data_IF_246080275780
#
_entry.id   IF_246080275780
#
_cell.length_a   1.000
_cell.length_b   1.000
_cell.length_c   1.000
_cell.angle_alpha   90.00
_cell.angle_beta   90.00
_cell.angle_gamma   90.00
#
_symmetry.space_group_name_H-M   'P 1'
#
loop_
_entity.id
_entity.type
_entity.pdbx_description
1 polymer ?
#
# COMPACT_ATOMS: atom_id res chain seq x y z
N UNK A 1 -22.82 32.88 -7.87
CA UNK A 1 -22.48 32.63 -6.99
C UNK A 1 -22.15 33.46 -5.53
N UNK A 2 -22.57 33.04 -4.45
CA UNK A 2 -22.44 34.04 -3.55
C UNK A 2 -20.71 34.12 -2.78
N UNK A 3 -20.12 35.49 -2.14
CA UNK A 3 -18.75 35.09 -1.82
C UNK A 3 -18.83 34.07 -1.12
N UNK A 4 -19.86 34.21 0.28
CA UNK A 4 -19.53 32.82 0.90
C UNK A 4 -19.01 31.36 0.12
N UNK A 5 -19.81 30.80 -0.93
CA UNK A 5 -19.62 29.91 -1.35
C UNK A 5 -18.23 29.52 -2.20
N UNK A 6 -17.94 30.57 -2.66
CA UNK A 6 -16.57 31.19 -3.48
C UNK A 6 -15.47 30.69 -2.19
N UNK A 7 -15.19 31.04 -1.15
CA UNK A 7 -14.26 30.66 0.37
C UNK A 7 -14.28 29.11 0.27
N UNK A 8 -15.55 28.83 0.61
CA UNK A 8 -15.82 27.51 0.79
C UNK A 8 -15.13 26.22 0.17
N UNK A 9 -15.61 26.72 -1.50
CA UNK A 9 -15.19 25.85 -1.87
C UNK A 9 -13.59 25.71 -2.02
N UNK A 10 -12.76 27.22 -2.08
CA UNK A 10 -11.36 27.72 -2.32
C UNK A 10 -10.88 26.99 -0.93
N UNK A 11 -11.60 26.58 0.44
CA UNK A 11 -11.03 26.29 1.49
C UNK A 11 -10.81 24.28 1.31
N UNK A 12 -12.22 24.33 0.85
CA UNK A 12 -12.22 22.68 0.09
C UNK A 12 -10.74 22.55 -0.92
N UNK A 13 -10.65 23.03 -1.61
CA UNK A 13 -9.81 22.40 -2.54
C UNK A 13 -8.12 22.90 -1.74
N UNK A 14 -8.02 23.93 -1.32
CA UNK A 14 -7.28 24.35 -0.47
C UNK A 14 -6.46 23.06 0.50
N UNK A 15 -7.37 22.44 1.17
CA UNK A 15 -7.29 21.30 1.83
C UNK A 15 -7.11 20.14 1.28
N UNK A 16 -7.50 19.84 0.05
CA UNK A 16 -7.02 18.20 -0.77
C UNK A 16 -5.91 18.75 -0.76
N UNK A 17 -5.54 20.03 -1.69
CA UNK A 17 -3.95 20.00 -2.05
C UNK A 17 -3.01 20.00 -1.21
N UNK A 18 -3.01 20.27 0.36
CA UNK A 18 -2.64 20.43 1.60
C UNK A 18 -2.20 18.99 1.85
N UNK A 19 -3.78 18.02 1.90
CA UNK A 19 -3.44 16.59 2.01
C UNK A 19 -2.63 15.85 1.18
N UNK A 20 -2.56 16.69 0.07
CA UNK A 20 -1.91 15.82 -1.44
C UNK A 20 0.06 16.34 -1.04
N UNK A 21 0.64 16.77 -0.22
CA UNK A 21 1.63 17.31 -0.21
C UNK A 21 2.71 16.48 0.45
N UNK A 22 4.21 16.04 -0.17
CA UNK A 22 4.63 14.79 0.35
C UNK A 22 4.92 14.60 2.05
N UNK A 23 5.01 15.97 2.78
CA UNK A 23 5.75 16.19 3.65
C UNK A 23 3.84 15.04 4.69
N UNK A 24 2.72 16.06 3.93
CA UNK A 24 2.41 14.84 5.34
C UNK A 24 1.43 13.78 4.56
N UNK A 25 1.43 13.36 3.60
CA UNK A 25 1.16 12.43 2.65
C UNK A 25 2.06 10.80 3.42
N UNK A 26 3.41 11.52 4.33
CA UNK A 26 4.57 10.61 4.38
C UNK A 26 3.19 10.29 5.64
N UNK A 27 3.01 11.00 6.66
CA UNK A 27 2.63 10.10 8.04
C UNK A 27 1.02 9.44 7.76
N UNK A 28 0.50 9.73 6.50
CA UNK A 28 -0.65 8.93 6.09
C UNK A 28 -0.10 7.77 5.54
N UNK A 29 0.63 7.42 5.19
CA UNK A 29 1.07 5.73 4.27
C UNK A 29 0.67 4.96 5.21
N UNK A 30 -0.59 3.93 4.42
CA UNK A 30 -0.57 2.66 5.27
C UNK A 30 0.59 2.19 4.65
N UNK A 31 0.69 0.83 5.87
CA UNK A 31 1.69 -0.11 6.05
C UNK A 31 1.45 -0.79 4.80
N UNK A 32 2.12 -1.75 3.91
CA UNK A 32 1.56 -2.38 3.09
C UNK A 32 2.36 -3.44 3.60
N UNK A 33 1.13 -4.91 3.55
CA UNK A 33 1.68 -6.41 4.29
C UNK A 33 1.48 -6.95 2.84
N UNK A 34 2.69 -8.07 2.99
CA UNK A 34 2.61 -8.71 1.59
C UNK A 34 2.97 -10.25 2.43
N UNK A 35 2.69 -11.69 2.16
CA UNK A 35 2.97 -12.62 2.19
C UNK A 35 2.80 -13.50 1.13
N UNK A 36 3.06 -14.69 1.51
CA UNK A 36 3.19 -16.32 0.31
C UNK A 36 2.19 -16.85 0.57
N UNK A 37 0.92 -17.77 0.12
CA UNK A 37 0.28 -18.58 0.58
C UNK A 37 0.02 -19.53 1.85
N UNK A 38 1.64 -20.24 2.15
CA UNK A 38 1.80 -20.86 3.31
C UNK A 38 2.23 -19.76 4.75
N UNK A 39 2.47 -18.88 4.19
CA UNK A 39 3.40 -17.28 5.23
C UNK A 39 4.74 -17.63 5.53
N UNK A 40 5.33 -18.58 4.65
CA UNK A 40 6.87 -18.70 5.05
C UNK A 40 7.19 -17.93 4.39
N UNK A 41 6.72 -16.88 4.09
CA UNK A 41 7.47 -15.37 3.31
C UNK A 41 6.50 -14.36 4.01
N UNK A 42 7.18 -13.80 4.93
CA UNK A 42 6.10 -12.27 5.42
C UNK A 42 7.00 -10.87 4.78
N UNK A 43 6.47 -9.82 4.60
CA UNK A 43 6.85 -8.46 4.31
C UNK A 43 6.17 -7.35 4.66
N UNK A 44 6.60 -6.65 5.42
CA UNK A 44 5.53 -5.30 6.04
C UNK A 44 6.89 -4.33 5.27
N UNK A 45 5.87 -2.94 4.62
CA UNK A 45 6.42 -1.99 3.94
C UNK A 45 6.82 -0.95 5.23
N UNK A 46 7.58 -0.57 5.49
CA UNK A 46 8.05 0.70 6.11
C UNK A 46 8.82 2.16 5.32
N UNK A 47 8.23 3.12 5.01
CA UNK A 47 8.43 4.25 4.71
C UNK A 47 9.81 5.31 5.72
N UNK A 48 10.00 4.65 6.91
CA UNK A 48 10.63 5.49 7.24
C UNK A 48 11.83 4.67 6.95
N UNK A 49 12.13 3.37 7.08
CA UNK A 49 13.34 2.74 7.02
C UNK A 49 13.97 2.41 4.90
N UNK A 50 13.03 2.67 4.57
CA UNK A 50 13.16 2.43 3.23
C UNK A 50 13.27 0.81 2.63
N UNK A 51 12.01 0.45 3.38
CA UNK A 51 11.51 -0.52 3.04
C UNK A 51 10.12 -0.60 2.51
N UNK A 52 10.52 -0.33 0.34
CA UNK A 52 9.39 -0.31 -0.12
C UNK A 52 8.95 -1.81 -0.86
N UNK A 53 8.30 -1.53 -1.71
CA UNK A 53 7.72 -2.72 -2.95
C UNK A 53 8.89 -3.60 -3.47
N UNK A 54 9.73 -2.52 -3.66
CA UNK A 54 11.03 -3.41 -4.77
C UNK A 54 11.79 -4.05 -3.79
N UNK A 55 12.12 -3.61 -2.70
CA UNK A 55 12.78 -4.53 -1.63
C UNK A 55 11.59 -5.40 -1.53
N UNK A 56 10.51 -5.53 -1.05
CA UNK A 56 9.72 -6.70 -0.75
C UNK A 56 9.80 -7.73 -2.25
N UNK A 57 10.13 -7.62 -3.29
CA UNK A 57 10.47 -8.30 -4.46
C UNK A 57 12.08 -8.65 -4.58
N UNK A 58 12.84 -7.87 -4.18
CA UNK A 58 13.80 -8.74 -3.69
C UNK A 58 14.32 -9.60 -2.94
N UNK A 59 13.53 -9.43 -1.96
CA UNK A 59 13.40 -10.50 -0.85
C UNK A 59 12.84 -11.77 -1.24
N UNK A 60 11.67 -11.72 -1.64
CA UNK A 60 10.92 -12.96 -2.38
C UNK A 60 11.84 -13.98 -3.34
N UNK A 61 11.93 -12.97 -4.33
CA UNK A 61 13.25 -13.51 -5.45
C UNK A 61 14.08 -14.42 -4.59
N UNK A 62 14.74 -13.41 -3.11
CA UNK A 62 16.22 -14.69 -2.55
C UNK A 62 15.47 -15.70 -2.12
N UNK A 63 14.21 -15.60 -1.20
CA UNK A 63 13.33 -16.58 -0.63
C UNK A 63 13.18 -17.97 -1.45
N UNK A 64 12.80 -17.51 -2.50
CA UNK A 64 12.34 -18.46 -3.97
C UNK A 64 13.71 -19.01 -4.06
N UNK A 65 14.54 -18.70 -4.22
CA UNK A 65 16.28 -19.18 -4.59
C UNK A 65 17.23 -19.87 -3.48
N UNK A 66 16.10 -19.77 -1.89
CA UNK A 66 16.87 -20.12 -1.14
C UNK A 66 15.89 -21.44 -0.74
N UNK A 67 14.91 -21.32 -0.98
CA UNK A 67 13.62 -22.25 -1.30
C UNK A 67 13.03 -22.97 -2.08
N UNK A 68 14.24 -23.43 -3.05
CA UNK A 68 13.77 -24.20 -4.02
C UNK A 68 12.20 -25.21 -3.93
N UNK A 69 12.23 -26.28 -3.05
CA UNK A 69 11.26 -26.82 -3.19
C UNK A 69 10.24 -26.39 -2.66
N UNK A 70 9.97 -25.10 -2.01
CA UNK A 70 8.55 -24.21 -1.76
C UNK A 70 7.67 -24.22 -2.24
N UNK A 71 6.57 -24.99 -2.77
CA UNK A 71 5.41 -25.00 -3.53
C UNK A 71 4.99 -23.62 -3.90
N UNK A 72 4.99 -22.59 -2.85
CA UNK A 72 4.28 -21.51 -2.75
C UNK A 72 4.96 -20.36 -3.16
N UNK A 73 5.51 -20.25 -4.47
CA UNK A 73 6.48 -18.92 -5.39
C UNK A 73 5.59 -17.74 -5.84
N UNK A 74 3.74 -17.85 -5.05
CA UNK A 74 3.31 -16.67 -5.23
C UNK A 74 3.26 -15.62 -4.41
N UNK A 75 3.48 -14.02 -4.94
CA UNK A 75 3.36 -13.01 -3.17
C UNK A 75 1.85 -12.62 -3.72
N UNK A 76 1.58 -12.58 -2.37
CA UNK A 76 -0.05 -12.03 -2.36
C UNK A 76 -0.08 -10.81 -1.03
N UNK A 77 -0.80 -9.66 -1.33
CA UNK A 77 -1.35 -8.69 -0.73
C UNK A 77 -1.88 -9.24 0.43
N UNK A 78 -1.67 -8.79 1.69
CA UNK A 78 -2.68 -8.74 3.12
C UNK A 78 -3.83 -7.62 3.55
N UNK A 79 -3.39 -6.61 2.34
CA UNK A 79 -3.95 -5.37 3.12
C UNK A 79 -5.42 -5.35 1.85
N UNK A 80 -5.95 -4.47 2.23
CA UNK A 80 -7.34 -4.48 0.97
C UNK A 80 -7.46 -2.86 0.61
N UNK A 81 -7.00 -2.57 -0.49
CA UNK A 81 -7.35 -1.24 -1.39
C UNK A 81 -8.67 -0.63 -0.92
N UNK A 82 -8.67 0.98 -0.66
CA UNK A 82 -9.17 1.73 0.06
C UNK A 82 -9.33 2.66 -1.06
N UNK A 83 -10.53 2.64 -1.90
CA UNK A 83 -10.59 3.84 -2.98
C UNK A 83 -11.15 5.19 -2.43
N UNK A 84 -11.61 5.04 -1.20
CA UNK A 84 -11.95 6.30 -0.30
C UNK A 84 -10.73 7.28 0.11
N UNK A 85 -9.18 6.39 0.33
CA UNK A 85 -8.39 7.04 0.27
C UNK A 85 -7.93 8.30 -0.60
N UNK A 86 -8.23 9.08 -1.07
CA UNK A 86 -8.13 9.98 -2.12
C UNK A 86 -6.22 10.13 -2.29
N UNK A 87 -5.90 10.36 -1.22
CA UNK A 87 -4.18 11.03 -1.29
C UNK A 87 -3.27 9.47 -1.15
N UNK A 88 -3.79 8.66 -1.34
CA UNK A 88 -3.15 6.95 -1.93
C UNK A 88 -3.21 6.91 -3.17
N UNK A 89 -4.39 7.70 -4.26
CA UNK A 89 -4.15 7.20 -5.31
C UNK A 89 -3.01 8.08 -6.36
N UNK A 90 -2.53 8.73 -6.28
CA UNK A 90 -1.07 9.28 -6.74
C UNK A 90 -0.19 7.98 -6.54
N UNK A 91 -0.26 7.04 -5.30
CA UNK A 91 0.78 6.26 -4.99
C UNK A 91 0.25 4.81 -5.56
N UNK A 92 -1.18 5.01 -5.76
CA UNK A 92 -1.85 3.46 -6.50
C UNK A 92 -1.19 3.42 -8.14
N UNK A 93 -1.60 4.58 -8.85
CA UNK A 93 -0.73 4.74 -9.94
C UNK A 93 0.54 4.85 -10.54
N UNK A 94 1.43 5.38 -9.94
CA UNK A 94 3.03 5.54 -9.55
C UNK A 94 3.80 4.35 -9.17
N UNK A 95 2.77 3.17 -8.13
CA UNK A 95 3.24 1.95 -7.78
C UNK A 95 2.44 1.01 -7.66
N UNK A 96 1.27 0.36 -9.69
CA UNK A 96 0.34 0.10 -9.95
C UNK A 96 0.81 -1.58 -9.26
N UNK A 97 2.08 -1.86 -9.46
CA UNK A 97 2.49 -3.44 -9.23
C UNK A 97 1.79 -3.87 -8.43
N UNK A 98 2.45 -3.72 -6.99
CA UNK A 98 2.16 -3.97 -5.93
C UNK A 98 0.17 -4.21 -5.77
N UNK A 99 -0.31 -3.45 -6.31
CA UNK A 99 -2.03 -3.23 -6.55
C UNK A 99 -2.85 -4.01 -7.17
N UNK A 100 -1.93 -4.55 -8.39
CA UNK A 100 -2.38 -5.91 -8.94
C UNK A 100 -2.15 -7.17 -8.42
N UNK A 101 -1.45 -7.08 -7.43
CA UNK A 101 -1.44 -8.63 -6.59
C UNK A 101 -2.69 -9.07 -5.99
N UNK A 102 -2.59 -10.48 -6.28
CA UNK A 102 -4.33 -11.18 -5.30
C UNK A 102 -4.47 -10.76 -4.08
N UNK A 103 -5.62 -10.52 -3.61
CA UNK A 103 -5.66 -9.87 -2.33
C UNK A 103 -5.48 -11.75 -1.38
N UNK A 104 -4.94 -12.48 -0.79
CA UNK A 104 -4.88 -13.40 -0.05
C UNK A 104 -6.16 -13.11 0.73
N UNK A 105 -6.67 -14.33 0.24
CA UNK A 105 -8.51 -14.60 0.93
C UNK A 105 -8.10 -15.09 2.43
N UNK A 106 -8.26 -13.99 3.22
CA UNK A 106 -7.95 -14.40 4.39
C UNK A 106 -9.65 -14.12 5.28
N UNK A 107 -9.90 -14.86 4.89
CA UNK A 107 -11.28 -14.89 6.06
C UNK A 107 -10.69 -15.43 7.42
N UNK A 108 -9.36 -15.51 7.39
CA UNK A 108 -8.76 -16.04 8.93
C UNK A 108 -7.58 -14.93 9.32
N UNK A 109 -7.92 -13.59 8.71
CA UNK A 109 -6.83 -13.22 9.44
C UNK A 109 -7.30 -11.63 10.17
N UNK A 110 -8.77 -12.23 11.08
CA UNK A 110 -9.75 -11.61 11.80
C UNK A 110 -9.35 -12.52 12.87
N UNK A 111 -8.21 -12.80 13.09
CA UNK A 111 -7.80 -13.45 14.47
C UNK A 111 -6.74 -13.55 15.04
N UNK A 112 -6.00 -12.29 15.54
CA UNK A 112 -4.94 -12.16 16.08
C UNK A 112 -4.88 -10.65 16.69
#
# INVERSE_FOLDING_TARGET
>A
MKKTTKITIGAVLALIIITNLPPISFFFQENYSYQNEDGSFKYQEQSDKGLDFEVCKIRFERFNKENPDNANKKLYRTFAIKPWKFWEWWEMLSNYERFKLPLLNNADAEIN
#
